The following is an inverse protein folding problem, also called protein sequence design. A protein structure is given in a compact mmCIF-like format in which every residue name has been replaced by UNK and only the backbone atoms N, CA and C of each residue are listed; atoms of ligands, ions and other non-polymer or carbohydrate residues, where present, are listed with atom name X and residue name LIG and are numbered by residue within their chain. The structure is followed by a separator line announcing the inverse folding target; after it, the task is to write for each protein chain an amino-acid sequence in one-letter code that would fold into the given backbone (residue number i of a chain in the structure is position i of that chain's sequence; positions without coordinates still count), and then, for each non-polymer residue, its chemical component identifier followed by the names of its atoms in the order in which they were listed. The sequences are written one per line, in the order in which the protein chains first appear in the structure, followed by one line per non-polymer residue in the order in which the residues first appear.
data_IF_895751036385
#
_entry.id   IF_895751036385
#
_cell.length_a   1.000
_cell.length_b   1.000
_cell.length_c   1.000
_cell.angle_alpha   90.00
_cell.angle_beta   90.00
_cell.angle_gamma   90.00
#
_symmetry.space_group_name_H-M   'P 1'
#
loop_
_entity.id
_entity.type
_entity.pdbx_description
1 polymer ?
#
# COMPACT_ATOMS: atom_id res chain seq x y z
N UNK A 1 -32.70 55.90 -19.43
CA UNK A 1 -32.96 55.01 -20.46
C UNK A 1 -31.27 54.61 -20.13
N UNK A 2 -31.62 53.09 -19.30
CA UNK A 2 -30.13 52.19 -18.77
C UNK A 2 -30.51 50.62 -20.13
N UNK A 3 -29.12 50.88 -21.14
CA UNK A 3 -29.48 49.99 -22.41
C UNK A 3 -28.37 49.41 -21.29
N UNK A 4 -28.99 48.12 -21.02
CA UNK A 4 -28.02 47.04 -20.42
C UNK A 4 -27.24 46.25 -21.43
N UNK A 5 -25.87 46.28 -21.36
CA UNK A 5 -25.20 45.37 -22.71
C UNK A 5 -25.94 43.77 -22.30
N UNK A 6 -25.25 43.10 -23.27
CA UNK A 6 -25.43 41.61 -23.04
C UNK A 6 -24.74 41.31 -22.26
N UNK A 7 -24.85 40.42 -21.12
CA UNK A 7 -23.98 39.80 -20.46
C UNK A 7 -23.15 39.22 -21.29
N UNK A 8 -21.92 38.66 -20.72
CA UNK A 8 -21.12 38.13 -21.41
C UNK A 8 -21.16 36.66 -21.39
N UNK A 9 -21.87 36.05 -22.69
CA UNK A 9 -22.53 34.74 -22.34
C UNK A 9 -21.20 33.56 -21.88
N UNK A 10 -20.94 33.43 -20.48
CA UNK A 10 -20.09 32.13 -20.30
C UNK A 10 -20.10 31.31 -21.06
N UNK A 11 -19.58 30.84 -22.03
CA UNK A 11 -19.02 29.39 -22.97
C UNK A 11 -18.59 28.40 -21.85
N UNK A 12 -19.99 27.62 -21.52
CA UNK A 12 -19.70 26.51 -20.78
C UNK A 12 -18.96 25.59 -21.43
N UNK A 13 -18.15 25.02 -20.97
CA UNK A 13 -17.06 24.35 -21.51
C UNK A 13 -18.18 23.19 -21.80
N UNK A 14 -17.93 22.52 -22.89
CA UNK A 14 -18.91 21.29 -23.72
C UNK A 14 -18.35 20.05 -22.93
N UNK A 15 -19.08 19.53 -22.86
CA UNK A 15 -18.77 17.53 -22.46
C UNK A 15 -17.81 17.01 -23.66
N UNK A 16 -16.40 16.99 -23.69
CA UNK A 16 -15.52 16.31 -24.75
C UNK A 16 -14.40 17.37 -24.49
N UNK A 17 -14.33 18.44 -24.48
CA UNK A 17 -13.35 19.52 -24.88
C UNK A 17 -11.84 18.45 -23.80
N UNK A 18 -10.89 18.85 -24.68
CA UNK A 18 -9.74 18.21 -24.13
C UNK A 18 -9.09 19.18 -22.36
N UNK A 19 -8.68 18.25 -21.61
CA UNK A 19 -8.36 18.82 -20.48
C UNK A 19 -7.05 20.09 -20.46
N UNK A 20 -6.96 21.02 -19.96
CA UNK A 20 -5.78 21.94 -20.63
C UNK A 20 -4.63 20.88 -20.27
N UNK A 21 -3.40 21.35 -20.53
CA UNK A 21 -2.13 20.42 -21.22
C UNK A 21 -1.52 20.89 -19.68
N UNK A 22 -1.63 21.41 -18.53
CA UNK A 22 -0.94 21.26 -17.91
C UNK A 22 -1.35 20.63 -16.40
N UNK A 23 -3.20 20.47 -16.99
CA UNK A 23 -3.70 18.96 -15.69
C UNK A 23 -3.64 17.86 -16.74
N UNK A 24 -2.80 17.61 -17.70
CA UNK A 24 -3.19 16.39 -18.11
C UNK A 24 -1.81 16.03 -17.82
N UNK A 25 -0.17 17.12 -17.35
CA UNK A 25 1.35 17.11 -16.97
C UNK A 25 0.89 16.23 -15.50
N UNK A 26 0.07 17.24 -15.06
CA UNK A 26 -0.10 16.70 -13.29
C UNK A 26 -0.49 15.66 -13.17
N UNK A 27 -1.56 15.00 -13.81
CA UNK A 27 -2.40 13.66 -14.30
C UNK A 27 -1.06 12.71 -14.50
N UNK A 28 -0.52 12.74 -15.34
CA UNK A 28 0.82 11.80 -15.84
C UNK A 28 1.63 11.69 -14.34
N UNK A 29 2.21 12.53 -14.50
CA UNK A 29 3.14 12.53 -12.70
C UNK A 29 2.64 12.11 -11.68
N UNK A 30 1.06 12.40 -11.29
CA UNK A 30 0.81 11.70 -10.27
C UNK A 30 0.36 10.00 -10.35
N UNK A 31 0.26 9.79 -11.82
CA UNK A 31 -0.29 8.43 -12.10
C UNK A 31 1.78 7.81 -12.09
N UNK A 32 2.74 8.25 -12.88
CA UNK A 32 3.70 7.86 -12.31
C UNK A 32 4.28 7.18 -11.20
N UNK A 33 4.03 8.81 -10.26
CA UNK A 33 4.71 8.51 -8.74
C UNK A 33 3.41 7.68 -8.09
N UNK A 34 2.36 7.27 -8.44
CA UNK A 34 1.71 5.99 -8.02
C UNK A 34 2.10 4.40 -8.56
N UNK A 35 2.81 4.51 -9.83
CA UNK A 35 3.19 3.35 -10.16
C UNK A 35 4.60 3.13 -9.17
N UNK A 36 5.37 3.74 -9.28
CA UNK A 36 6.60 3.83 -8.60
C UNK A 36 6.36 3.33 -7.05
N UNK A 37 5.36 4.04 -6.10
CA UNK A 37 4.83 3.69 -4.89
C UNK A 37 4.70 2.03 -5.01
N UNK A 38 3.82 1.58 -5.86
CA UNK A 38 3.09 0.86 -6.09
C UNK A 38 4.00 -0.24 -6.35
N UNK A 39 5.34 0.12 -6.56
CA UNK A 39 6.05 -0.95 -7.05
C UNK A 39 7.16 -1.56 -6.08
N UNK A 40 7.74 -0.15 -4.92
CA UNK A 40 8.42 -0.61 -4.08
C UNK A 40 7.69 -1.18 -3.15
N UNK A 41 6.34 -1.21 -2.54
CA UNK A 41 5.39 -1.83 -2.19
C UNK A 41 5.35 -3.16 -2.59
N UNK A 42 5.63 -3.68 -3.82
CA UNK A 42 5.36 -4.71 -4.20
C UNK A 42 6.86 -5.36 -3.81
N UNK A 43 7.84 -4.53 -3.46
CA UNK A 43 9.30 -5.21 -3.20
C UNK A 43 9.32 -5.72 -1.71
N UNK A 44 8.66 -4.97 -0.97
CA UNK A 44 8.45 -5.03 0.37
C UNK A 44 7.38 -6.62 0.83
N UNK A 45 6.64 -6.28 -0.15
CA UNK A 45 5.61 -7.74 -0.34
C UNK A 45 6.81 -8.84 -0.43
N UNK A 46 7.54 -8.95 -1.40
CA UNK A 46 8.56 -10.09 -2.01
C UNK A 46 9.47 -10.65 -0.75
N UNK A 47 9.52 -9.06 0.19
CA UNK A 47 10.83 -9.70 1.19
C UNK A 47 9.58 -10.48 2.04
N UNK A 48 8.80 -9.73 2.93
CA UNK A 48 7.78 -10.42 3.22
C UNK A 48 7.67 -11.70 3.63
N UNK A 49 7.43 -12.21 1.84
CA UNK A 49 7.07 -13.84 1.65
C UNK A 49 8.60 -14.64 1.94
N UNK A 50 9.50 -14.10 1.23
CA UNK A 50 10.89 -14.29 1.47
C UNK A 50 11.43 -14.89 2.72
N UNK A 51 11.16 -14.15 3.42
CA UNK A 51 11.44 -14.11 5.18
C UNK A 51 10.75 -14.65 5.93
N UNK A 52 9.46 -15.18 5.27
CA UNK A 52 9.16 -15.95 6.50
C UNK A 52 7.92 -14.91 7.56
N UNK A 53 7.87 -13.69 7.17
CA UNK A 53 7.05 -13.24 7.95
C UNK A 53 5.53 -13.32 8.27
N UNK A 54 5.06 -13.11 6.58
CA UNK A 54 3.62 -13.35 6.59
C UNK A 54 3.23 -15.02 7.59
N UNK A 55 4.15 -15.67 6.74
CA UNK A 55 4.00 -17.22 7.79
C UNK A 55 4.03 -17.27 8.83
N UNK A 56 4.73 -16.55 9.72
CA UNK A 56 5.58 -16.53 11.02
C UNK A 56 4.01 -15.85 11.60
N UNK A 57 3.61 -14.27 11.13
CA UNK A 57 2.09 -13.82 11.56
C UNK A 57 1.07 -14.55 11.48
N UNK A 58 0.54 -15.21 10.25
CA UNK A 58 -0.60 -16.19 9.98
C UNK A 58 -0.54 -17.48 11.51
N UNK A 59 0.98 -18.14 11.30
CA UNK A 59 0.73 -19.49 12.19
C UNK A 59 1.03 -19.00 14.18
N UNK A 60 1.75 -17.77 14.17
CA UNK A 60 1.76 -17.61 15.48
C UNK A 60 1.11 -16.19 16.08
N UNK A 61 0.24 -15.71 15.21
CA UNK A 61 -0.45 -14.78 15.52
C UNK A 61 0.09 -13.42 15.65
N UNK A 62 -0.91 -12.75 16.44
CA UNK A 62 -0.21 -10.96 16.37
C UNK A 62 1.29 -11.13 17.56
N UNK A 63 1.96 -10.45 17.10
CA UNK A 63 3.30 -9.88 17.32
C UNK A 63 3.58 -8.60 17.42
N UNK A 64 5.04 -8.18 18.13
CA UNK A 64 5.90 -6.99 18.45
C UNK A 64 6.78 -7.20 17.57
N UNK A 65 7.35 -6.12 16.97
CA UNK A 65 7.67 -6.74 15.60
C UNK A 65 9.85 -7.60 16.41
N UNK A 66 9.83 -7.01 17.82
CA UNK A 66 10.81 -7.94 18.63
C UNK A 66 10.61 -9.46 18.39
N UNK A 67 8.96 -9.41 18.86
CA UNK A 67 8.66 -10.95 18.28
C UNK A 67 8.86 -11.58 17.06
N UNK A 68 8.53 -11.01 16.41
CA UNK A 68 8.28 -11.22 14.89
C UNK A 68 9.82 -11.44 14.18
N UNK A 69 11.22 -10.56 14.85
CA UNK A 69 12.10 -10.86 14.56
C UNK A 69 12.35 -12.14 15.05
N UNK A 70 12.28 -12.55 16.19
CA UNK A 70 12.72 -13.79 16.54
C UNK A 70 12.27 -14.88 16.18
N UNK A 71 11.14 -14.80 15.67
CA UNK A 71 10.65 -15.89 15.04
C UNK A 71 10.73 -16.80 13.96
N UNK A 72 11.53 -15.70 13.05
CA UNK A 72 11.49 -15.62 11.57
C UNK A 72 13.50 -15.65 11.67
N UNK A 73 14.16 -15.07 12.61
CA UNK A 73 15.71 -15.10 12.65
C UNK A 73 16.12 -14.07 11.82
N UNK A 74 15.02 -12.74 11.92
CA UNK A 74 15.80 -11.68 11.49
C UNK A 74 16.16 -10.46 12.24
N UNK A 75 16.23 -9.09 11.74
CA UNK A 75 16.54 -8.12 12.37
C UNK A 75 15.53 -7.35 13.15
N UNK A 76 15.48 -6.90 14.26
CA UNK A 76 14.48 -6.25 14.68
C UNK A 76 13.91 -4.77 13.98
N UNK A 77 15.32 -4.51 13.94
CA UNK A 77 15.21 -2.65 13.36
C UNK A 77 14.42 -2.82 11.73
N UNK A 78 14.45 -3.66 11.23
CA UNK A 78 14.26 -3.58 10.01
C UNK A 78 12.55 -4.25 10.12
N UNK A 79 13.03 -5.14 10.58
CA UNK A 79 10.81 -5.54 10.71
C UNK A 79 10.13 -4.48 11.07
N UNK A 80 10.71 -3.98 12.20
CA UNK A 80 9.82 -3.02 12.46
C UNK A 80 9.53 -1.72 11.24
N UNK A 81 10.30 -1.40 10.40
CA UNK A 81 9.94 -0.63 9.34
C UNK A 81 9.51 -1.17 8.27
N UNK A 82 9.44 -2.29 8.44
CA UNK A 82 8.17 -3.39 7.69
C UNK A 82 6.92 -3.23 7.91
N UNK A 83 7.02 -3.34 9.02
CA UNK A 83 5.66 -3.57 10.29
C UNK A 83 4.87 -2.27 10.04
N UNK A 84 5.59 -1.46 10.14
CA UNK A 84 5.25 0.15 9.99
C UNK A 84 4.47 0.74 8.43
N UNK A 85 5.41 -0.25 8.27
CA UNK A 85 5.06 0.63 6.36
C UNK A 85 3.58 -0.38 5.64
N UNK A 86 3.73 -1.91 6.27
CA UNK A 86 2.73 -2.92 6.39
C UNK A 86 1.05 -1.98 6.46
N UNK A 87 1.04 -1.48 8.13
CA UNK A 87 0.23 -1.17 8.56
C UNK A 87 -0.52 0.14 7.92
N UNK A 88 0.91 1.06 7.38
CA UNK A 88 0.60 1.77 6.85
C UNK A 88 -0.21 2.08 5.30
N UNK A 89 0.36 0.57 4.75
CA UNK A 89 -0.58 0.16 3.29
C UNK A 89 -1.19 -0.38 3.62
N UNK A 90 -2.39 -0.67 5.05
CA UNK A 90 -3.26 -1.60 5.58
C UNK A 90 -3.17 -3.09 5.13
N UNK A 91 -2.25 -3.51 4.69
CA UNK A 91 -1.66 -4.69 4.34
C UNK A 91 -1.92 -5.57 5.86
N UNK A 92 -1.25 -4.90 7.22
CA UNK A 92 -1.17 -5.65 8.17
C UNK A 92 -2.11 -4.57 9.11
N UNK A 93 -2.67 -4.50 10.61
CA UNK A 93 -3.25 -4.14 11.29
C UNK A 93 -2.05 -3.82 12.18
N UNK A 94 -2.77 -3.00 12.88
CA UNK A 94 -1.23 -2.57 14.09
C UNK A 94 -2.48 -2.29 15.79
N UNK A 95 -2.41 -2.64 16.56
CA UNK A 95 -3.58 -2.33 18.12
C UNK A 95 -3.40 -0.95 18.26
N UNK A 96 -2.27 -0.47 18.32
CA UNK A 96 -1.80 1.22 19.19
C UNK A 96 -0.99 1.99 18.18
N UNK A 97 -1.34 2.11 16.55
CA UNK A 97 -0.08 3.28 16.18
C UNK A 97 0.31 4.79 16.68
N UNK A 98 0.03 5.06 18.42
CA UNK A 98 0.84 6.07 18.76
C UNK A 98 1.31 5.29 19.81
N UNK A 99 1.46 4.16 20.30
CA UNK A 99 2.19 3.50 21.14
C UNK A 99 4.05 3.46 20.72
N UNK A 100 4.43 3.28 21.68
CA UNK A 100 6.23 2.87 21.58
C UNK A 100 6.18 1.96 20.26
N UNK A 101 7.04 2.10 19.59
CA UNK A 101 7.34 1.99 18.33
C UNK A 101 7.49 0.19 18.64
N UNK A 102 8.56 -0.23 19.89
CA UNK A 102 8.93 -1.33 20.41
C UNK A 102 7.29 -2.43 21.29
N UNK A 103 6.21 -1.74 21.55
CA UNK A 103 5.26 -1.88 22.60
C UNK A 103 4.14 -2.16 21.24
N UNK A 104 4.12 -1.93 19.96
CA UNK A 104 3.13 -1.72 18.94
C UNK A 104 3.21 -3.47 18.23
N UNK A 105 1.76 -3.85 18.62
CA UNK A 105 1.30 -5.23 17.87
C UNK A 105 0.93 -4.95 16.79
N UNK A 106 1.16 -6.15 15.69
CA UNK A 106 0.57 -6.50 14.71
C UNK A 106 0.30 -7.66 13.87
N UNK A 107 -0.57 -7.50 13.45
CA UNK A 107 -1.67 -8.77 12.67
C UNK A 107 -2.03 -9.22 11.52
N UNK A 108 -1.85 -10.26 10.90
CA UNK A 108 -2.65 -10.22 9.39
C UNK A 108 -3.80 -10.22 9.35
N UNK A 109 -4.48 -9.82 8.74
CA UNK A 109 -5.85 -10.31 8.66
C UNK A 109 -6.19 -11.39 8.16
N UNK A 110 -7.33 -12.12 8.51
CA UNK A 110 -7.37 -13.80 7.77
C UNK A 110 -7.58 -13.31 6.52
N UNK A 111 -8.29 -12.54 6.17
CA UNK A 111 -9.01 -12.10 4.88
C UNK A 111 -7.42 -12.14 3.62
N UNK A 112 -6.29 -11.54 4.24
CA UNK A 112 -5.03 -11.19 3.68
C UNK A 112 -4.51 -12.80 3.81
N UNK A 113 -4.22 -14.19 4.61
CA UNK A 113 -3.79 -15.18 4.83
C UNK A 113 -3.79 -15.99 3.36
N UNK A 114 -4.57 -16.16 2.62
CA UNK A 114 -4.91 -16.62 1.10
C UNK A 114 -3.86 -16.11 0.17
N UNK A 115 -3.61 -14.56 0.26
CA UNK A 115 -3.40 -14.23 -0.72
C UNK A 115 -1.73 -14.24 -0.75
N UNK A 116 -1.32 -13.63 1.05
CA UNK A 116 0.04 -13.24 1.60
C UNK A 116 0.66 -14.55 1.90
N UNK A 117 0.42 -15.47 2.97
CA UNK A 117 0.77 -16.57 3.42
C UNK A 117 0.04 -17.98 2.81
N UNK A 118 -0.87 -18.37 2.22
CA UNK A 118 -0.94 -19.32 2.32
C UNK A 118 -1.24 -20.15 0.86
N UNK A 119 0.22 -20.37 0.39
CA UNK A 119 1.47 -21.07 -0.85
C UNK A 119 0.09 -22.41 -1.24
N UNK A 120 -0.78 -23.05 -0.45
CA UNK A 120 -1.90 -23.86 -1.25
C UNK A 120 -2.81 -23.07 -1.94
N UNK A 121 -3.26 -22.37 -1.93
CA UNK A 121 -4.51 -21.24 -2.46
C UNK A 121 -4.29 -20.48 -3.85
N UNK A 122 -4.99 -20.67 -4.68
CA UNK A 122 -5.00 -20.55 -6.51
C UNK A 122 -4.59 -18.87 -5.71
N UNK A 123 -5.10 -18.35 -5.40
CA UNK A 123 -4.96 -16.62 -4.90
C UNK A 123 -3.60 -16.13 -4.19
N UNK A 124 -2.60 -17.36 -4.03
CA UNK A 124 -1.09 -16.93 -3.18
C UNK A 124 -0.23 -16.11 -4.95
N UNK A 125 0.29 -15.22 -4.76
CA UNK A 125 0.90 -14.57 -5.27
C UNK A 125 0.52 -14.12 -6.81
N UNK A 126 -1.02 -14.23 -6.99
CA UNK A 126 -1.81 -13.61 -8.22
C UNK A 126 -1.45 -12.38 -8.38
N UNK A 127 -1.14 -12.06 -7.69
CA UNK A 127 -0.76 -10.29 -8.13
C UNK A 127 0.73 -10.33 -8.45
N UNK A 128 1.72 -10.90 -8.30
CA UNK A 128 3.23 -10.68 -8.83
C UNK A 128 3.22 -11.24 -10.13
N UNK A 129 2.36 -12.06 -10.66
CA UNK A 129 2.52 -12.59 -12.68
C UNK A 129 3.68 -12.59 -12.88
N UNK A 130 4.61 -12.06 -12.28
CA UNK A 130 6.08 -11.98 -13.06
C UNK A 130 7.32 -12.36 -11.88
N UNK A 131 7.94 -13.80 -11.85
CA UNK A 131 9.00 -14.01 -11.39
C UNK A 131 10.02 -13.24 -11.16
N UNK A 132 10.13 -12.14 -9.91
CA UNK A 132 10.99 -11.37 -9.70
C UNK A 132 12.20 -12.40 -8.92
N UNK A 133 12.88 -12.41 -10.36
CA UNK A 133 13.64 -13.21 -9.51
C UNK A 133 15.01 -12.03 -9.51
#
# INVERSE_FOLDING_TARGET
MSEGGPEPFEQGRAAGDPEPAVDRTEALRERLFGNAVGALELYTIYLGERLGLYRALAESGAATSSQLAARTGTTERYVREWLEHHAASELLVVDDPRAEPLARRYWLPPEHIPVLANRDDVRYEAYTGVDIV
#
